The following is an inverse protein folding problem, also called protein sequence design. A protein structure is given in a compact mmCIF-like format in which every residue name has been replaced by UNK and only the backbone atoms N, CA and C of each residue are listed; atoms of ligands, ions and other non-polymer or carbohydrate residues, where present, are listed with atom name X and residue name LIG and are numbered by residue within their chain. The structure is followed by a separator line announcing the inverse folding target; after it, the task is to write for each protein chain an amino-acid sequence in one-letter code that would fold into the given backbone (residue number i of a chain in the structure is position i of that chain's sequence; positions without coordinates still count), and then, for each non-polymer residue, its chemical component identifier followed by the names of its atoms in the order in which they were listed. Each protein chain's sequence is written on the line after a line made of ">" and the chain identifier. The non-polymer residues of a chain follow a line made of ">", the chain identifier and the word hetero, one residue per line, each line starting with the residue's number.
data_IF_914319683236
#
_entry.id   IF_914319683236
#
_cell.length_a   1.000
_cell.length_b   1.000
_cell.length_c   1.000
_cell.angle_alpha   90.00
_cell.angle_beta   90.00
_cell.angle_gamma   90.00
#
_symmetry.space_group_name_H-M   'P 1'
#
loop_
_entity.id
_entity.type
_entity.pdbx_description
1 polymer ?
#
# COMPACT_ATOMS: atom_id res chain seq x y z
N UNK A 1 -5.98 9.67 9.74
CA UNK A 1 -5.97 9.95 8.05
C UNK A 1 -7.53 10.04 7.71
N UNK A 2 -7.21 11.63 7.58
CA UNK A 2 -8.74 12.39 7.73
C UNK A 2 -9.69 12.16 6.41
N UNK A 3 -9.50 11.40 5.18
CA UNK A 3 -9.69 11.28 3.88
C UNK A 3 -10.37 10.18 3.59
N UNK A 4 -9.66 9.04 4.09
CA UNK A 4 -10.33 7.53 3.84
C UNK A 4 -11.35 7.42 5.03
N UNK A 5 -12.14 7.78 3.95
CA UNK A 5 -13.76 7.63 4.67
C UNK A 5 -14.62 6.93 4.36
N UNK A 6 -15.67 5.65 4.82
CA UNK A 6 -16.76 5.40 4.10
C UNK A 6 -17.57 5.36 5.21
N UNK A 7 -18.72 4.99 4.38
CA UNK A 7 -20.04 5.25 5.59
C UNK A 7 -19.87 4.23 6.29
N UNK A 8 -20.89 4.89 7.45
CA UNK A 8 -20.73 3.61 8.56
C UNK A 8 -20.13 3.55 9.22
N UNK A 9 -19.71 2.21 10.41
CA UNK A 9 -19.26 2.20 11.35
C UNK A 9 -18.04 1.69 10.13
N UNK A 10 -17.80 1.08 9.10
CA UNK A 10 -16.08 1.09 8.75
C UNK A 10 -15.50 1.67 8.11
N UNK A 11 -15.79 3.15 8.19
CA UNK A 11 -15.30 4.61 8.25
C UNK A 11 -14.33 4.25 9.27
N UNK A 12 -14.56 4.52 10.47
CA UNK A 12 -13.98 4.37 11.64
C UNK A 12 -12.77 3.22 11.72
N UNK A 13 -13.10 2.01 11.42
CA UNK A 13 -12.32 0.84 11.39
C UNK A 13 -11.08 0.62 10.31
N UNK A 14 -11.56 1.46 9.31
CA UNK A 14 -10.16 2.11 8.50
C UNK A 14 -9.28 2.63 9.31
N UNK A 15 -9.74 3.98 9.17
CA UNK A 15 -9.03 5.45 9.78
C UNK A 15 -8.08 4.51 10.93
N UNK A 16 -8.35 3.63 11.73
CA UNK A 16 -7.58 3.25 12.73
C UNK A 16 -6.43 2.81 12.34
N UNK A 17 -6.25 2.05 11.02
CA UNK A 17 -5.67 1.57 10.64
C UNK A 17 -3.97 2.37 10.00
N UNK A 18 -4.46 3.80 10.02
CA UNK A 18 -3.46 4.62 9.30
C UNK A 18 -2.88 5.07 10.67
N UNK A 19 -1.41 5.10 10.30
CA UNK A 19 -0.64 6.02 11.60
C UNK A 19 0.13 6.95 10.76
N UNK A 20 0.38 8.26 11.06
CA UNK A 20 2.06 9.27 10.71
C UNK A 20 2.82 8.62 10.67
N UNK A 21 3.56 7.56 11.83
CA UNK A 21 4.60 7.22 11.64
C UNK A 21 5.01 5.85 10.88
N UNK A 22 3.67 5.41 9.97
CA UNK A 22 3.83 4.59 8.46
C UNK A 22 3.59 5.20 7.55
N UNK A 23 3.53 6.61 7.18
CA UNK A 23 3.72 6.84 5.86
C UNK A 23 5.12 7.54 5.83
N UNK A 24 5.80 6.77 4.45
CA UNK A 24 7.14 7.06 4.02
C UNK A 24 7.16 7.60 2.43
N UNK A 25 8.55 8.37 2.20
CA UNK A 25 8.51 9.29 1.04
C UNK A 25 9.93 8.32 1.02
N UNK A 26 9.75 7.82 -0.34
CA UNK A 26 11.42 6.62 -0.86
C UNK A 26 11.84 6.91 -2.01
N UNK A 27 12.89 6.75 -1.93
CA UNK A 27 13.28 6.86 -3.75
C UNK A 27 14.50 5.94 -3.40
N UNK A 28 14.28 4.96 -4.13
CA UNK A 28 14.17 3.03 -4.70
C UNK A 28 15.12 3.05 -5.82
N UNK A 29 15.52 2.40 -6.39
CA UNK A 29 15.79 2.00 -7.88
C UNK A 29 15.10 0.90 -8.11
N UNK A 30 14.11 -0.42 -7.51
CA UNK A 30 13.31 -2.00 -7.86
C UNK A 30 12.96 -1.95 -6.65
N UNK A 31 12.00 -2.76 -6.95
CA UNK A 31 10.84 -4.01 -5.77
C UNK A 31 11.92 -4.22 -4.75
N UNK A 32 13.44 -4.76 -5.02
CA UNK A 32 13.79 -5.55 -4.06
C UNK A 32 14.21 -4.62 -3.23
N UNK A 33 14.65 -3.23 -3.57
CA UNK A 33 15.44 -2.33 -2.93
C UNK A 33 14.29 -2.26 -1.83
N UNK A 34 12.94 -1.63 -2.75
CA UNK A 34 11.78 -0.81 -2.03
C UNK A 34 11.81 -2.23 -0.94
N UNK A 35 11.01 -3.36 -1.18
CA UNK A 35 10.67 -4.28 0.13
C UNK A 35 12.01 -4.59 0.83
N UNK A 36 12.69 -4.02 0.79
CA UNK A 36 13.97 -4.18 1.44
C UNK A 36 13.61 -3.56 2.91
N UNK A 37 13.61 -1.79 2.08
CA UNK A 37 13.69 -1.02 3.55
C UNK A 37 12.56 -0.84 4.13
N UNK A 38 11.30 -0.98 2.84
CA UNK A 38 10.36 -1.15 4.14
C UNK A 38 9.79 -2.23 5.11
N UNK A 39 10.84 -3.42 4.53
CA UNK A 39 10.83 -4.20 5.50
C UNK A 39 11.48 -4.19 6.57
N UNK A 40 12.87 -3.64 6.42
CA UNK A 40 13.71 -2.96 7.91
C UNK A 40 12.81 -2.04 8.91
N UNK A 41 12.40 -0.75 7.59
CA UNK A 41 12.05 0.10 8.45
C UNK A 41 10.41 -0.80 9.49
N UNK A 42 9.78 -1.70 8.72
CA UNK A 42 8.61 -2.31 9.72
C UNK A 42 9.10 -3.01 11.10
N UNK A 43 10.28 -4.14 10.52
CA UNK A 43 10.51 -4.48 11.30
C UNK A 43 11.32 -3.99 13.07
N UNK A 44 11.72 -2.70 12.57
CA UNK A 44 12.58 -2.10 13.75
C UNK A 44 11.38 -1.24 14.45
N UNK A 45 10.33 -1.33 14.08
CA UNK A 45 8.97 -0.85 14.73
C UNK A 45 8.25 -2.22 15.27
N UNK A 46 8.85 -2.94 15.24
CA UNK A 46 7.93 -4.36 15.62
C UNK A 46 6.88 -4.44 15.06
N UNK A 47 6.30 -4.39 13.95
CA UNK A 47 4.87 -4.39 12.86
C UNK A 47 5.26 -5.46 12.75
N UNK A 48 6.24 -5.92 11.87
CA UNK A 48 6.31 -7.84 11.62
C UNK A 48 7.51 -8.05 11.96
N UNK A 49 7.53 -9.49 11.82
CA UNK A 49 8.29 -10.31 12.30
C UNK A 49 9.62 -10.38 10.90
N UNK A 50 10.91 -11.13 11.78
CA UNK A 50 11.55 -10.85 10.64
C UNK A 50 11.73 -11.55 9.44
N UNK A 51 10.40 -12.67 8.95
CA UNK A 51 10.69 -13.36 7.90
C UNK A 51 9.86 -12.79 6.94
N UNK A 52 9.22 -11.53 7.21
CA UNK A 52 8.54 -10.04 6.65
C UNK A 52 9.13 -10.18 4.90
N UNK A 53 10.21 -9.64 5.11
CA UNK A 53 11.11 -9.68 4.17
C UNK A 53 11.18 -10.70 2.93
N UNK A 54 11.39 -12.07 3.02
CA UNK A 54 11.13 -12.80 2.43
C UNK A 54 9.88 -13.31 1.68
N UNK A 55 8.88 -13.30 2.46
CA UNK A 55 7.55 -13.61 2.52
C UNK A 55 7.22 -12.70 1.76
N UNK A 56 7.15 -11.53 1.84
CA UNK A 56 6.88 -10.34 1.04
C UNK A 56 6.99 -10.39 -0.58
N UNK A 57 8.64 -11.06 -0.50
CA UNK A 57 9.28 -11.01 -2.28
C UNK A 57 8.18 -12.40 -2.90
N UNK A 58 8.50 -13.75 -2.25
CA UNK A 58 7.87 -14.49 -2.78
C UNK A 58 6.42 -13.90 -2.55
N UNK A 59 5.48 -13.68 -1.78
CA UNK A 59 4.20 -13.27 -2.40
C UNK A 59 4.01 -12.63 -3.61
N UNK A 60 4.56 -11.63 -4.02
CA UNK A 60 4.29 -10.49 -4.59
C UNK A 60 5.03 -11.11 -5.99
N UNK A 61 6.16 -11.98 -6.49
CA UNK A 61 6.16 -13.37 -7.30
C UNK A 61 4.92 -14.01 -8.01
N UNK A 62 4.34 -14.85 -6.86
CA UNK A 62 3.43 -15.28 -7.08
C UNK A 62 2.24 -14.88 -7.20
N UNK A 63 1.44 -13.76 -6.65
CA UNK A 63 0.50 -13.04 -6.57
C UNK A 63 0.62 -11.65 -6.54
N UNK A 64 0.88 -10.84 -7.82
CA UNK A 64 1.52 -9.51 -8.37
C UNK A 64 -0.32 -8.96 -7.70
N UNK A 65 0.57 -7.47 -7.14
CA UNK A 65 -0.30 -6.33 -6.65
C UNK A 65 -0.61 -5.19 -7.11
N UNK A 66 0.18 -5.06 -8.61
CA UNK A 66 0.64 -3.74 -8.98
C UNK A 66 -1.05 -3.63 -9.86
N UNK A 67 -1.71 -2.58 -9.58
CA UNK A 67 -2.79 -1.98 -10.04
C UNK A 67 -2.73 -0.19 -10.88
N UNK A 68 -3.45 -1.06 -12.18
CA UNK A 68 -3.08 0.57 -13.61
C UNK A 68 -4.32 1.01 -13.18
N UNK A 69 -4.03 2.62 -12.98
CA UNK A 69 -5.43 3.33 -12.85
C UNK A 69 -5.67 4.65 -13.62
N UNK A 70 -5.30 4.11 -14.82
CA UNK A 70 -5.00 4.79 -16.08
C UNK A 70 -6.42 4.85 -16.49
N UNK A 71 -7.43 4.15 -16.49
CA UNK A 71 -9.24 3.80 -16.54
C UNK A 71 -9.56 5.00 -15.60
N UNK A 72 -9.02 5.47 -14.74
CA UNK A 72 -9.63 6.65 -13.93
C UNK A 72 -9.38 7.62 -14.64
N UNK A 73 -8.65 8.21 -15.10
CA UNK A 73 -7.63 9.23 -15.56
C UNK A 73 -6.41 8.94 -16.03
N UNK A 74 -5.80 10.03 -17.01
CA UNK A 74 -4.28 10.38 -17.57
C UNK A 74 -3.44 10.73 -16.17
N UNK A 75 -2.14 10.80 -16.26
CA UNK A 75 -1.30 11.33 -15.17
C UNK A 75 -1.45 10.35 -13.71
N UNK A 76 -2.67 10.18 -13.71
CA UNK A 76 -2.86 9.14 -12.39
C UNK A 76 -1.62 8.03 -11.40
N UNK A 77 -1.60 8.40 -10.79
CA UNK A 77 -0.46 7.28 -10.28
C UNK A 77 -1.08 6.13 -9.89
N UNK A 78 -0.12 5.05 -10.97
CA UNK A 78 -0.30 3.46 -10.28
C UNK A 78 0.02 3.41 -9.26
N UNK A 79 -1.07 2.50 -8.34
CA UNK A 79 -1.01 1.67 -6.83
C UNK A 79 -0.53 0.06 -7.02
N UNK A 80 -0.07 -0.10 -5.80
CA UNK A 80 0.36 -1.62 -5.59
C UNK A 80 0.03 -1.65 -4.30
N UNK A 81 -0.46 -2.93 -3.69
CA UNK A 81 -0.95 -3.61 -2.19
C UNK A 81 0.01 -4.05 -2.12
N UNK A 82 0.86 -4.53 -1.86
CA UNK A 82 1.63 -5.55 -1.09
C UNK A 82 1.22 -6.15 0.01
N UNK A 83 1.26 -7.44 0.16
CA UNK A 83 0.70 -8.19 1.41
C UNK A 83 1.14 -9.64 1.22
N UNK A 84 1.56 -9.70 2.91
CA UNK A 84 2.27 -11.41 3.05
C UNK A 84 0.54 -12.24 3.85
N UNK A 85 0.66 -13.21 4.03
CA UNK A 85 0.24 -14.13 4.97
C UNK A 85 0.42 -13.20 6.41
N UNK A 86 -1.01 -13.83 7.43
CA UNK A 86 -0.93 -13.05 8.57
C UNK A 86 0.23 -13.26 9.41
N UNK A 87 0.62 -14.72 9.32
CA UNK A 87 1.89 -15.10 10.57
C UNK A 87 3.44 -14.04 10.10
N UNK A 88 3.15 -13.38 9.16
CA UNK A 88 4.42 -12.36 9.70
C UNK A 88 4.21 -11.42 10.04
N UNK A 89 2.97 -10.99 10.42
CA UNK A 89 2.43 -9.54 10.98
C UNK A 89 2.15 -9.46 12.34
N UNK A 90 2.92 -8.59 13.14
CA UNK A 90 2.55 -8.48 14.48
C UNK A 90 1.12 -7.48 15.08
N UNK A 91 0.44 -6.70 13.92
CA UNK A 91 -0.16 -5.41 13.93
C UNK A 91 -1.34 -5.86 13.35
N UNK A 92 -1.99 -4.87 12.83
CA UNK A 92 -3.24 -4.12 11.87
C UNK A 92 -2.49 -3.27 11.51
N UNK A 93 -2.29 -2.28 10.69
CA UNK A 93 -1.98 -1.50 9.91
C UNK A 93 -1.70 -1.20 8.71
N UNK A 94 -1.99 -0.04 7.76
CA UNK A 94 -1.85 0.20 6.55
C UNK A 94 -0.65 1.01 6.29
N UNK A 95 0.61 0.89 5.53
CA UNK A 95 1.63 1.54 5.75
C UNK A 95 1.51 2.10 4.10
N UNK A 96 1.88 3.67 4.10
CA UNK A 96 1.49 4.21 3.17
C UNK A 96 3.32 4.85 2.44
N UNK A 97 3.70 4.21 1.37
CA UNK A 97 4.52 4.63 0.92
C UNK A 97 4.39 5.45 -0.54
N UNK A 98 5.39 6.70 -1.01
CA UNK A 98 5.01 6.94 -2.14
C UNK A 98 6.49 7.31 -2.40
N UNK A 99 6.47 6.61 -4.32
CA UNK A 99 8.02 7.01 -4.42
C UNK A 99 8.10 8.08 -5.26
N UNK A 100 9.29 8.36 -5.44
CA UNK A 100 10.29 8.93 -6.02
C UNK A 100 10.19 9.22 -7.22
N UNK A 101 10.03 8.22 -7.78
CA UNK A 101 10.62 7.92 -9.04
C UNK A 101 9.59 6.20 -9.26
N UNK A 102 8.79 5.64 -10.38
CA UNK A 102 8.26 4.74 -9.92
C UNK A 102 8.90 3.24 -9.97
N UNK A 103 8.31 2.36 -9.75
CA UNK A 103 9.09 1.39 -9.55
C UNK A 103 8.27 0.12 -10.57
N UNK A 104 8.60 -0.82 -11.27
CA UNK A 104 8.03 -1.86 -12.00
C UNK A 104 7.33 -2.88 -11.48
N UNK A 105 5.85 -2.56 -11.16
CA UNK A 105 5.68 -4.28 -10.55
C UNK A 105 4.97 -5.09 -11.84
N UNK A 106 4.10 -5.97 -11.77
CA UNK A 106 3.41 -6.77 -12.46
C UNK A 106 2.01 -6.36 -12.06
N UNK A 107 1.03 -6.41 -13.05
CA UNK A 107 -0.60 -6.37 -12.94
C UNK A 107 -0.97 -7.46 -12.15
N UNK A 108 -1.98 -7.24 -10.85
CA UNK A 108 -2.66 -8.11 -10.37
C UNK A 108 -3.68 -9.11 -11.20
N UNK A 109 -4.03 -8.18 -12.09
CA UNK A 109 -5.30 -8.88 -13.39
C UNK A 109 -4.70 -9.51 -13.80
N UNK A 110 -3.84 -9.24 -14.79
CA UNK A 110 -3.30 -9.43 -15.91
C UNK A 110 -1.45 -9.45 -15.67
N UNK A 111 -0.93 -10.73 -15.18
CA UNK A 111 0.37 -11.15 -14.29
C UNK A 111 1.62 -10.77 -15.46
N UNK A 112 1.07 -10.81 -16.67
CA UNK A 112 1.90 -10.85 -17.38
C UNK A 112 2.53 -9.00 -17.88
N UNK A 113 1.90 -8.20 -17.38
CA UNK A 113 1.62 -6.98 -17.84
C UNK A 113 2.37 -6.36 -16.47
N UNK A 114 3.08 -4.85 -17.22
CA UNK A 114 3.84 -4.16 -15.85
C UNK A 114 3.65 -3.60 -15.63
N UNK A 115 3.44 -2.43 -14.57
CA UNK A 115 2.69 -1.75 -14.24
C UNK A 115 3.88 -0.87 -13.11
N UNK A 116 3.80 0.31 -13.76
CA UNK A 116 5.19 1.68 -13.19
C UNK A 116 4.15 1.90 -11.91
N UNK A 117 4.64 1.77 -10.76
CA UNK A 117 3.67 2.44 -9.31
C UNK A 117 4.91 3.60 -8.67
N UNK A 118 4.06 4.27 -8.15
CA UNK A 118 4.64 4.92 -7.97
C UNK A 118 3.61 5.46 -6.01
N UNK A 119 3.18 4.94 -5.97
CA UNK A 119 2.32 4.85 -4.78
C UNK A 119 2.27 3.54 -4.42
N UNK A 120 1.84 2.84 -2.84
CA UNK A 120 1.91 2.12 -2.26
C UNK A 120 1.10 1.78 -0.38
N UNK A 121 0.16 0.63 -0.69
CA UNK A 121 -0.20 0.44 0.65
C UNK A 121 0.07 -0.78 0.70
N UNK A 122 1.04 -1.18 2.03
CA UNK A 122 1.36 -2.03 2.45
C UNK A 122 0.22 -2.75 3.42
N UNK A 123 -0.50 -3.98 3.51
CA UNK A 123 -1.25 -4.42 3.91
C UNK A 123 -0.95 -4.91 4.81
N UNK A 124 -0.27 -4.65 6.36
CA UNK A 124 -0.18 -5.43 7.81
C UNK A 124 -1.68 -6.24 8.27
N UNK A 125 -1.51 -6.81 8.44
CA UNK A 125 -2.87 -7.76 8.80
C UNK A 125 -2.68 -9.21 9.77
N UNK A 126 -2.73 -9.47 11.42
CA UNK A 126 -2.45 -10.44 11.74
C UNK A 126 -3.70 -11.55 11.80
N UNK A 127 -5.06 -10.69 10.93
CA UNK A 127 -6.38 -12.13 11.30
C UNK A 127 -6.64 -11.84 9.78
N UNK A 128 -6.92 -13.27 9.09
CA UNK A 128 -7.89 -13.64 8.15
C UNK A 128 -9.15 -13.04 7.78
N UNK A 129 -9.72 -13.22 8.75
CA UNK A 129 -11.06 -12.45 8.60
C UNK A 129 -11.17 -10.59 8.17
N UNK A 130 -10.28 -9.96 8.14
CA UNK A 130 -10.13 -8.56 7.84
C UNK A 130 -9.87 -8.35 6.45
N UNK A 131 -8.77 -8.89 6.53
CA UNK A 131 -7.72 -8.92 5.11
C UNK A 131 -9.05 -8.77 3.80
N UNK A 132 -9.88 -9.20 3.53
CA UNK A 132 -10.88 -8.60 2.54
C UNK A 132 -11.04 -7.45 2.75
N UNK A 133 -11.94 -7.25 4.19
CA UNK A 133 -12.31 -6.25 3.63
C UNK A 133 -11.85 -4.91 3.52
N UNK A 134 -10.32 -4.75 4.13
CA UNK A 134 -9.72 -3.97 3.88
C UNK A 134 -8.98 -3.56 2.53
N UNK A 135 -8.93 -4.67 1.29
CA UNK A 135 -8.88 -4.94 0.33
C UNK A 135 -9.79 -3.72 -0.13
N UNK A 136 -11.05 -4.31 0.17
CA UNK A 136 -12.63 -4.20 -1.00
C UNK A 136 -13.06 -2.48 -0.49
N UNK A 137 -12.10 -2.15 0.71
CA UNK A 137 -12.35 -1.14 0.94
C UNK A 137 -11.25 -0.05 0.21
N UNK A 138 -9.59 -0.01 0.59
CA UNK A 138 -9.27 0.55 -0.27
C UNK A 138 -9.32 0.50 -1.70
N UNK A 139 -9.85 -0.63 -2.54
CA UNK A 139 -10.18 -0.43 -3.85
C UNK A 139 -11.40 0.85 -4.15
N UNK A 140 -12.48 0.61 -3.38
CA UNK A 140 -13.24 1.66 -3.17
C UNK A 140 -12.70 3.31 -2.86
N UNK A 141 -11.61 3.38 -2.22
CA UNK A 141 -11.03 4.81 -1.86
C UNK A 141 -10.28 5.33 -3.40
N UNK A 142 -9.60 4.61 -4.21
CA UNK A 142 -8.85 4.04 -5.49
C UNK A 142 -10.05 4.50 -6.63
N UNK A 143 -10.88 4.19 -6.37
CA UNK A 143 -12.07 4.24 -7.07
C UNK A 143 -12.98 5.69 -7.20
N UNK A 144 -12.98 6.45 -6.06
CA UNK A 144 -13.69 7.39 -5.49
C UNK A 144 -13.02 8.58 -6.14
N UNK A 145 -14.12 9.10 -6.53
CA UNK A 145 -13.68 10.78 -7.91
C UNK A 145 -12.01 11.77 -6.96
N UNK A 146 -10.88 11.80 -7.24
CA UNK A 146 -10.04 13.03 -7.08
C UNK A 146 -9.40 12.39 -6.09
N UNK A 147 -9.41 11.41 -5.36
CA UNK A 147 -8.53 10.80 -4.35
C UNK A 147 -7.22 10.31 -4.87
N UNK A 148 -7.10 9.72 -6.03
CA UNK A 148 -5.69 9.44 -6.45
C UNK A 148 -4.80 10.99 -7.04
N UNK A 149 -6.17 11.68 -7.47
CA UNK A 149 -5.22 12.90 -8.52
C UNK A 149 -4.94 13.78 -6.69
N UNK A 150 -6.09 13.79 -5.83
CA UNK A 150 -5.07 14.42 -4.84
C UNK A 150 -4.08 14.18 -3.69
N UNK A 151 -3.66 12.90 -3.77
CA UNK A 151 -2.93 12.58 -3.33
C UNK A 151 -1.60 12.18 -3.93
N UNK A 152 -1.85 12.00 -5.11
CA UNK A 152 -0.36 12.63 -6.08
C UNK A 152 0.27 13.71 -5.82
N UNK A 153 -0.56 14.91 -6.10
CA UNK A 153 -0.15 16.45 -5.63
C UNK A 153 0.39 16.51 -4.70
N UNK A 154 1.11 15.67 -3.11
CA UNK A 154 0.72 15.73 -2.04
C UNK A 154 2.83 15.33 -1.85
N UNK A 155 3.54 16.13 -1.67
CA UNK A 155 4.99 15.94 -1.71
C UNK A 155 5.49 15.59 -0.11
N UNK A 156 5.02 15.41 1.19
CA UNK A 156 5.69 15.12 1.99
C UNK A 156 4.93 14.30 3.09
N UNK A 157 5.87 13.59 4.08
CA UNK A 157 5.02 12.55 4.71
C UNK A 157 3.57 12.94 5.28
N UNK A 158 3.85 14.37 6.13
CA UNK A 158 2.50 14.45 6.95
C UNK A 158 1.23 15.16 5.81
N UNK A 159 1.74 15.18 4.80
CA UNK A 159 0.54 16.26 3.91
C UNK A 159 -0.18 14.81 3.18
N UNK A 160 0.53 13.39 2.77
CA UNK A 160 0.42 12.62 2.64
C UNK A 160 -0.94 11.59 4.38
N UNK A 161 -0.26 11.79 5.11
CA UNK A 161 -0.90 11.29 6.22
C UNK A 161 -2.31 12.07 6.78
N UNK A 162 -2.44 13.54 6.11
CA UNK A 162 -3.48 14.24 6.64
C UNK A 162 -4.48 14.23 5.46
N UNK A 163 -4.01 14.23 3.90
CA UNK A 163 -5.13 13.57 2.91
C UNK A 163 -5.87 12.21 3.20
#
# INVERSE_FOLDING_TARGET
>A
MKLIRFKGGEKMELNQLFDQKLVFCLDVANQEELFGQVASLLEEREIVTASYRSALKEREKSFPTGLDMEFLGKNLPNVAIPHTDIIHNLTENIVVVRLKNPVTFHNMIAPDKEVQVSLLFFIINNSSSSQTNILAHLMDFFTTNGNLENLSKLENEEDLYRY
#
